data_IF_491065290153
#
_entry.id   IF_491065290153
#
_cell.length_a   1.000
_cell.length_b   1.000
_cell.length_c   1.000
_cell.angle_alpha   90.00
_cell.angle_beta   90.00
_cell.angle_gamma   90.00
#
_symmetry.space_group_name_H-M   'P 1'
#
loop_
_entity.id
_entity.type
_entity.pdbx_description
1 polymer ?
#
# COMPACT_ATOMS: atom_id res chain seq x y z
N UNK A 1 -0.98 -6.39 25.00
CA UNK A 1 -0.78 -6.04 26.22
C UNK A 1 -2.22 -6.55 27.01
N UNK A 2 -1.41 -7.54 28.62
CA UNK A 2 -2.38 -8.41 28.97
C UNK A 2 -3.07 -7.51 30.14
N UNK A 3 -4.77 -7.31 29.92
CA UNK A 3 -5.52 -6.43 30.23
C UNK A 3 -6.17 -6.94 31.92
N UNK A 4 -5.86 -8.25 32.14
CA UNK A 4 -6.14 -8.80 33.57
C UNK A 4 -5.33 -8.14 34.86
N UNK A 5 -5.49 -8.01 35.36
CA UNK A 5 -4.95 -7.35 36.65
C UNK A 5 -4.30 -8.69 37.47
N UNK A 6 -3.18 -8.61 36.97
CA UNK A 6 -1.95 -9.87 38.24
C UNK A 6 -1.78 -9.16 39.29
N UNK A 7 -2.55 -9.93 40.52
CA UNK A 7 -1.85 -9.46 41.74
C UNK A 7 -0.87 -10.46 42.26
N UNK A 8 0.36 -9.69 42.92
CA UNK A 8 1.12 -10.70 43.85
C UNK A 8 1.16 -10.45 45.22
N UNK A 9 0.82 -11.92 45.69
CA UNK A 9 0.78 -12.25 46.79
C UNK A 9 1.84 -12.62 47.68
N UNK A 10 2.56 -12.38 48.49
CA UNK A 10 3.78 -12.85 49.44
C UNK A 10 3.02 -13.74 50.48
N UNK A 11 3.66 -14.92 50.34
CA UNK A 11 3.51 -15.97 51.58
C UNK A 11 4.31 -16.67 51.49
N UNK A 12 4.53 -16.34 53.15
CA UNK A 12 5.68 -17.07 53.84
C UNK A 12 5.83 -18.92 53.93
N UNK A 13 7.14 -19.30 53.01
CA UNK A 13 7.32 -20.76 53.26
C UNK A 13 7.12 -21.39 54.17
N UNK A 14 7.21 -22.44 54.43
CA UNK A 14 6.63 -23.69 55.55
C UNK A 14 6.16 -23.44 56.87
N UNK A 15 4.74 -22.93 56.21
CA UNK A 15 3.78 -22.61 56.94
C UNK A 15 2.37 -23.35 56.75
N UNK A 16 2.36 -24.39 56.49
CA UNK A 16 1.15 -24.76 55.84
C UNK A 16 0.48 -24.48 54.96
N UNK A 17 0.85 -23.80 54.20
CA UNK A 17 -0.12 -23.29 52.82
C UNK A 17 -0.16 -24.48 51.67
N UNK A 18 -1.12 -25.26 51.94
CA UNK A 18 -1.19 -26.32 50.79
C UNK A 18 -0.30 -25.85 49.40
N UNK A 19 -1.35 -25.06 48.85
CA UNK A 19 -0.69 -24.63 47.23
C UNK A 19 1.04 -24.03 47.26
N UNK A 20 1.44 -23.64 48.46
CA UNK A 20 2.81 -22.98 48.42
C UNK A 20 3.47 -24.33 49.00
N UNK A 21 3.06 -24.85 49.44
CA UNK A 21 4.18 -26.34 49.77
C UNK A 21 3.86 -27.31 48.99
N UNK A 22 2.62 -27.50 47.85
CA UNK A 22 2.94 -27.94 47.16
C UNK A 22 4.05 -27.74 45.78
N UNK A 23 4.12 -26.45 45.81
CA UNK A 23 4.83 -25.62 44.71
C UNK A 23 6.48 -25.89 45.20
N UNK A 24 6.78 -25.76 46.83
CA UNK A 24 7.82 -26.14 46.92
C UNK A 24 8.48 -27.27 47.18
N UNK A 25 7.82 -28.34 46.60
CA UNK A 25 7.48 -29.78 46.66
C UNK A 25 7.84 -30.01 45.12
N UNK A 26 7.30 -29.46 44.30
CA UNK A 26 7.72 -29.76 42.73
C UNK A 26 8.77 -28.89 42.44
N UNK A 27 9.05 -27.66 43.21
CA UNK A 27 10.58 -27.19 42.54
C UNK A 27 10.91 -27.77 43.29
N UNK A 28 11.30 -28.38 44.34
CA UNK A 28 12.80 -29.77 44.60
C UNK A 28 12.39 -30.60 43.84
N UNK A 29 11.59 -31.45 43.67
CA UNK A 29 11.46 -32.23 42.46
C UNK A 29 12.18 -32.43 41.14
N UNK A 30 12.03 -31.00 40.49
CA UNK A 30 12.35 -30.03 39.43
C UNK A 30 14.02 -30.37 39.80
N UNK A 31 14.46 -29.56 40.91
CA UNK A 31 15.90 -29.49 41.00
C UNK A 31 16.47 -30.93 41.00
N UNK A 32 15.96 -32.06 41.04
CA UNK A 32 16.66 -33.19 41.19
C UNK A 32 16.76 -34.20 40.04
N UNK A 33 15.89 -33.48 38.97
CA UNK A 33 15.89 -33.73 37.40
C UNK A 33 17.47 -33.67 36.49
N UNK A 34 17.73 -34.59 35.95
CA UNK A 34 18.69 -34.84 34.94
C UNK A 34 18.57 -34.13 33.88
N UNK A 35 17.49 -33.95 33.67
CA UNK A 35 16.94 -33.22 32.19
C UNK A 35 15.57 -32.39 32.34
N UNK A 36 15.58 -31.34 31.68
CA UNK A 36 14.47 -30.25 32.16
C UNK A 36 13.43 -30.58 31.23
N UNK A 37 12.20 -30.46 31.25
CA UNK A 37 11.01 -31.08 30.82
C UNK A 37 11.02 -30.45 29.51
N UNK A 38 10.26 -30.80 28.33
CA UNK A 38 10.12 -30.34 27.37
C UNK A 38 8.61 -29.96 27.64
N UNK A 39 8.35 -28.62 27.37
CA UNK A 39 6.96 -27.83 27.27
C UNK A 39 7.19 -27.25 26.15
N UNK A 40 6.12 -27.41 25.48
CA UNK A 40 5.60 -27.74 23.80
C UNK A 40 5.30 -25.83 24.27
N UNK A 41 5.81 -24.86 23.61
CA UNK A 41 5.48 -23.61 23.15
C UNK A 41 4.88 -23.72 22.30
N UNK A 42 4.50 -23.84 21.36
CA UNK A 42 3.57 -24.34 19.98
C UNK A 42 2.07 -23.91 20.91
N UNK A 43 1.71 -22.82 20.38
CA UNK A 43 0.19 -22.15 20.72
C UNK A 43 -0.63 -22.47 19.50
N UNK A 44 -1.58 -23.34 19.57
CA UNK A 44 -2.13 -24.51 19.06
C UNK A 44 -2.71 -23.45 18.02
N UNK A 45 -3.32 -23.87 16.45
CA UNK A 45 -3.81 -23.28 16.03
C UNK A 45 -5.55 -22.19 15.97
N UNK A 46 -5.66 -22.79 16.99
CA UNK A 46 -7.00 -22.23 17.60
C UNK A 46 -6.99 -20.96 18.30
N UNK A 47 -5.76 -20.61 19.04
CA UNK A 47 -5.33 -19.65 19.93
C UNK A 47 -4.53 -18.67 18.40
N UNK A 48 -4.29 -18.80 17.60
CA UNK A 48 -3.53 -17.54 16.67
C UNK A 48 -4.49 -17.05 15.95
N UNK A 49 -5.04 -16.01 17.16
CA UNK A 49 -5.84 -15.13 16.57
C UNK A 49 -5.45 -14.42 14.97
N UNK A 50 -6.24 -14.40 14.03
CA UNK A 50 -5.79 -14.03 12.50
C UNK A 50 -6.32 -13.02 12.39
N UNK A 51 -5.86 -11.97 11.55
CA UNK A 51 -6.81 -10.41 11.51
C UNK A 51 -7.02 -9.46 12.52
N UNK A 52 -7.67 -8.72 11.93
CA UNK A 52 -7.47 -7.37 12.89
C UNK A 52 -8.84 -7.30 13.33
N UNK A 53 -8.46 -6.92 15.13
CA UNK A 53 -9.59 -6.98 16.00
C UNK A 53 -10.30 -5.54 15.92
N UNK A 54 -11.40 -5.47 14.98
CA UNK A 54 -12.19 -4.29 14.96
C UNK A 54 -12.69 -3.46 15.95
N UNK A 55 -12.84 -3.72 17.02
CA UNK A 55 -13.29 -3.00 18.66
C UNK A 55 -11.48 -1.72 19.36
N UNK A 56 -10.71 -2.22 18.36
CA UNK A 56 -9.77 -1.67 18.55
C UNK A 56 -8.74 -1.22 17.55
N UNK A 57 -9.29 -1.19 16.60
CA UNK A 57 -8.81 -0.86 15.19
C UNK A 57 -8.89 1.26 14.98
N UNK A 58 -7.76 1.53 14.72
CA UNK A 58 -7.76 2.91 14.21
C UNK A 58 -7.98 2.98 12.59
N UNK A 59 -8.79 4.07 12.24
CA UNK A 59 -8.87 4.34 10.65
C UNK A 59 -7.63 4.40 10.13
N UNK A 60 -6.53 4.96 11.16
CA UNK A 60 -4.69 5.01 10.64
C UNK A 60 -4.46 3.66 10.16
N UNK A 61 -4.78 2.39 11.09
CA UNK A 61 -4.00 0.75 11.08
C UNK A 61 -5.10 0.39 10.11
N UNK A 62 -6.04 0.50 9.74
CA UNK A 62 -7.16 0.25 8.61
C UNK A 62 -6.76 0.85 7.23
N UNK A 63 -6.20 2.24 7.36
CA UNK A 63 -5.64 2.75 6.29
C UNK A 63 -4.08 2.45 5.63
N UNK A 64 -3.34 1.32 6.70
CA UNK A 64 -2.57 1.53 6.59
C UNK A 64 -2.55 0.00 5.73
N UNK A 65 -3.14 -0.94 6.48
CA UNK A 65 -3.32 -2.47 6.11
C UNK A 65 -4.09 -2.46 4.36
N UNK A 66 -4.99 -1.44 3.97
CA UNK A 66 -5.59 -1.70 2.79
C UNK A 66 -4.44 -0.87 1.72
N UNK A 67 -3.51 0.11 2.15
CA UNK A 67 -2.93 0.39 1.68
C UNK A 67 -1.88 -0.25 1.12
N UNK A 68 -1.30 -1.36 1.80
CA UNK A 68 -0.18 -2.29 1.83
C UNK A 68 -0.55 -3.35 1.04
N UNK A 69 -1.88 -3.72 0.98
CA UNK A 69 -2.24 -4.52 0.02
C UNK A 69 -3.10 -4.13 -1.70
N UNK A 70 -3.11 -2.76 -1.63
CA UNK A 70 -3.06 -1.56 -2.59
C UNK A 70 -1.58 -1.82 -3.27
N UNK A 71 -0.32 -1.22 -2.59
CA UNK A 71 0.73 -1.38 -2.78
C UNK A 71 1.51 -2.78 -3.40
N UNK A 72 0.85 -3.92 -2.89
CA UNK A 72 1.28 -5.02 -3.33
C UNK A 72 1.70 -5.07 -4.36
N UNK A 73 0.84 -4.92 -5.91
CA UNK A 73 1.14 -4.67 -7.55
C UNK A 73 1.02 -3.42 -7.58
N UNK A 74 1.38 -2.71 -6.80
CA UNK A 74 1.19 -1.04 -7.85
C UNK A 74 2.82 -0.89 -8.36
N UNK A 75 3.31 -1.08 -9.62
CA UNK A 75 4.24 0.08 -10.10
C UNK A 75 4.40 1.10 -10.14
N UNK A 76 5.45 1.41 -9.63
CA UNK A 76 5.38 3.16 -9.08
C UNK A 76 5.77 3.84 -10.75
N UNK A 77 5.74 4.94 -10.79
CA UNK A 77 5.25 5.67 -11.92
C UNK A 77 6.98 6.13 -12.63
N UNK A 78 7.42 6.08 -11.32
CA UNK A 78 9.08 5.87 -11.27
C UNK A 78 9.63 4.89 -12.52
N UNK A 79 9.08 3.96 -12.47
CA UNK A 79 10.03 2.70 -13.37
C UNK A 79 9.79 2.79 -14.56
N UNK A 80 8.50 3.72 -15.18
CA UNK A 80 8.69 3.94 -16.61
C UNK A 80 8.96 4.80 -17.50
N UNK A 81 9.42 5.57 -16.32
CA UNK A 81 10.09 6.83 -17.24
C UNK A 81 11.35 6.92 -17.56
N UNK A 82 11.91 6.08 -16.70
CA UNK A 82 13.72 5.38 -17.36
C UNK A 82 13.52 4.96 -18.73
N UNK A 83 12.17 4.11 -19.76
CA UNK A 83 11.91 3.88 -20.73
C UNK A 83 12.30 4.92 -21.48
N UNK A 84 11.89 6.75 -21.06
CA UNK A 84 11.59 6.97 -22.22
C UNK A 84 12.83 8.30 -21.82
N UNK A 85 13.12 8.32 -20.65
CA UNK A 85 14.16 9.75 -20.43
C UNK A 85 15.54 8.79 -19.37
N UNK A 86 15.59 7.81 -20.07
CA UNK A 86 16.87 7.00 -19.28
C UNK A 86 17.39 6.96 -17.17
N UNK A 87 15.95 7.92 -17.02
CA UNK A 87 16.55 8.39 -15.97
C UNK A 87 15.66 7.94 -14.87
N UNK A 88 15.50 7.70 -13.42
CA UNK A 88 14.07 7.60 -12.46
C UNK A 88 13.88 8.71 -11.58
N UNK A 89 12.97 9.56 -12.45
CA UNK A 89 12.98 10.74 -10.96
C UNK A 89 12.41 10.39 -9.57
N UNK A 90 12.72 10.86 -9.00
CA UNK A 90 12.51 10.81 -7.53
C UNK A 90 11.15 11.08 -7.68
N UNK A 91 10.30 10.17 -6.52
CA UNK A 91 9.05 10.61 -6.28
C UNK A 91 8.49 12.28 -5.73
N UNK A 92 9.54 12.98 -5.46
CA UNK A 92 9.16 14.05 -4.76
C UNK A 92 9.55 15.00 -6.01
N UNK A 93 10.44 15.07 -7.46
CA UNK A 93 10.91 15.49 -8.64
C UNK A 93 9.37 15.47 -9.09
N UNK A 94 8.73 14.01 -9.28
CA UNK A 94 7.14 13.80 -9.83
C UNK A 94 6.10 14.72 -9.34
N UNK A 95 5.98 14.75 -7.91
CA UNK A 95 5.28 16.37 -7.52
C UNK A 95 5.76 17.20 -7.99
N UNK A 96 6.62 17.85 -8.13
CA UNK A 96 7.47 19.28 -8.31
C UNK A 96 6.85 19.66 -9.78
N UNK A 97 7.31 18.28 -10.73
CA UNK A 97 7.06 18.42 -12.19
C UNK A 97 5.17 18.84 -12.29
N UNK A 98 4.64 18.23 -12.05
CA UNK A 98 2.95 18.49 -11.85
C UNK A 98 2.34 20.00 -11.88
N UNK A 99 3.31 19.98 -10.24
CA UNK A 99 2.80 21.56 -10.11
C UNK A 99 3.85 22.40 -10.27
N UNK A 100 4.88 22.58 -11.50
CA UNK A 100 5.54 23.36 -11.97
C UNK A 100 4.20 24.68 -12.23
N UNK A 101 4.72 25.93 -12.39
CA UNK A 101 4.12 27.23 -12.39
C UNK A 101 3.86 27.53 -13.85
N UNK A 102 4.53 26.58 -14.62
CA UNK A 102 4.25 27.23 -16.21
C UNK A 102 3.20 25.71 -16.56
N UNK A 103 2.49 25.84 -15.87
CA UNK A 103 1.33 24.48 -16.20
C UNK A 103 0.50 25.01 -15.70
N UNK A 104 -0.82 25.34 -16.27
CA UNK A 104 -1.97 25.78 -16.09
C UNK A 104 -2.32 25.12 -14.72
N UNK A 105 -3.29 25.93 -13.92
CA UNK A 105 -3.62 24.99 -12.87
C UNK A 105 -4.96 24.27 -13.27
N UNK A 106 -5.32 24.01 -14.59
CA UNK A 106 -6.63 22.90 -14.95
C UNK A 106 -5.93 21.58 -15.63
N UNK A 107 -4.77 21.83 -15.94
CA UNK A 107 -3.50 21.02 -16.56
C UNK A 107 -3.41 20.58 -15.07
N UNK A 108 -3.05 20.80 -13.99
CA UNK A 108 -1.98 19.87 -12.77
C UNK A 108 -3.49 19.92 -12.34
N UNK A 109 -4.47 20.29 -12.11
CA UNK A 109 -5.30 19.22 -11.45
C UNK A 109 -5.84 17.80 -12.30
N UNK A 110 -6.12 18.00 -13.85
CA UNK A 110 -5.97 16.34 -14.69
C UNK A 110 -5.08 15.77 -14.60
N UNK A 111 -3.50 16.16 -14.46
CA UNK A 111 -2.40 15.53 -14.10
C UNK A 111 -2.93 14.24 -12.84
N UNK A 112 -3.14 15.83 -11.22
CA UNK A 112 -3.17 14.72 -10.50
C UNK A 112 -4.01 13.48 -10.18
N UNK A 113 -5.35 14.56 -11.20
CA UNK A 113 -6.64 13.24 -10.77
C UNK A 113 -5.80 11.74 -11.44
N UNK A 114 -4.90 12.13 -12.41
CA UNK A 114 -4.83 11.02 -13.42
C UNK A 114 -3.64 10.09 -12.62
N UNK A 115 -2.94 10.92 -11.47
CA UNK A 115 -2.09 9.90 -10.95
C UNK A 115 -2.58 9.13 -9.79
N UNK A 116 -3.34 9.61 -9.28
CA UNK A 116 -4.68 9.05 -8.05
C UNK A 116 -5.70 8.08 -9.24
N UNK A 117 -6.03 7.70 -10.12
CA UNK A 117 -6.83 7.03 -10.61
C UNK A 117 -7.94 7.76 -9.93
N UNK A 118 -7.88 9.24 -9.71
CA UNK A 118 -9.17 9.62 -8.86
C UNK A 118 -10.40 10.21 -9.93
N UNK A 119 -9.92 10.28 -10.96
CA UNK A 119 -11.17 10.76 -12.39
C UNK A 119 -12.18 9.57 -12.40
N UNK A 120 -11.77 8.47 -11.90
CA UNK A 120 -12.41 7.31 -12.10
C UNK A 120 -13.24 6.47 -10.90
N UNK A 121 -13.06 7.93 -9.71
CA UNK A 121 -13.92 7.75 -8.70
C UNK A 121 -14.88 8.92 -8.71
N UNK A 122 -14.80 9.45 -9.62
CA UNK A 122 -16.12 10.60 -9.53
C UNK A 122 -16.84 10.63 -10.53
N UNK A 123 -16.35 9.76 -11.76
CA UNK A 123 -17.43 9.38 -12.70
C UNK A 123 -17.86 7.79 -12.81
N UNK A 124 -18.77 7.14 -11.48
CA UNK A 124 -18.82 6.31 -11.41
C UNK A 124 -19.84 5.27 -12.18
N UNK A 125 -20.31 6.73 -13.45
CA UNK A 125 -21.32 5.95 -14.33
C UNK A 125 -20.55 5.71 -15.69
N UNK A 126 -20.12 4.80 -15.96
CA UNK A 126 -18.88 4.31 -16.87
C UNK A 126 -20.19 4.40 -18.23
N UNK A 127 -19.81 5.13 -19.18
CA UNK A 127 -20.25 5.54 -20.34
C UNK A 127 -18.80 4.73 -21.28
N UNK A 128 -19.46 4.04 -21.94
CA UNK A 128 -18.82 3.85 -23.05
C UNK A 128 -17.97 4.91 -23.97
N UNK A 129 -17.49 4.85 -24.47
CA UNK A 129 -17.26 5.74 -25.46
C UNK A 129 -17.65 5.90 -26.63
N UNK A 130 -18.40 7.23 -26.87
CA UNK A 130 -19.74 6.55 -27.66
C UNK A 130 -19.12 6.20 -29.67
N UNK A 131 -17.60 6.43 -29.72
CA UNK A 131 -17.07 5.50 -30.79
C UNK A 131 -16.68 4.20 -30.71
N UNK A 132 -15.30 4.28 -29.74
CA UNK A 132 -14.90 3.07 -29.73
C UNK A 132 -15.41 2.27 -28.79
N UNK A 133 -16.23 2.26 -28.10
CA UNK A 133 -17.20 0.85 -27.63
C UNK A 133 -16.40 0.55 -26.12
N UNK A 134 -15.26 1.00 -26.13
CA UNK A 134 -14.24 0.48 -25.22
C UNK A 134 -14.64 1.29 -23.45
N UNK A 135 -14.68 0.72 -22.65
CA UNK A 135 -14.53 1.80 -21.31
C UNK A 135 -13.85 2.95 -21.25
N UNK A 136 -14.25 4.02 -21.02
CA UNK A 136 -13.53 5.39 -21.07
C UNK A 136 -12.53 5.31 -19.91
N UNK A 137 -11.48 4.97 -19.96
CA UNK A 137 -10.25 5.13 -18.82
C UNK A 137 -9.16 5.84 -19.19
N UNK A 138 -8.83 6.98 -18.68
CA UNK A 138 -7.53 8.12 -18.77
C UNK A 138 -6.60 7.65 -19.93
N UNK A 139 -6.26 6.37 -19.60
CA UNK A 139 -5.34 5.72 -21.04
C UNK A 139 -6.03 5.73 -22.40
N UNK A 140 -7.36 5.15 -22.26
CA UNK A 140 -7.88 5.31 -23.51
C UNK A 140 -8.20 6.71 -23.88
N UNK A 141 -9.02 7.75 -23.30
CA UNK A 141 -9.12 9.49 -23.37
C UNK A 141 -7.67 9.95 -23.95
N UNK A 142 -6.27 9.59 -23.52
CA UNK A 142 -5.08 10.00 -23.26
C UNK A 142 -4.63 10.12 -24.93
N UNK A 143 -4.84 8.12 -25.12
CA UNK A 143 -3.33 7.99 -25.67
C UNK A 143 -4.21 6.74 -27.04
N UNK A 144 -5.37 6.19 -26.64
CA UNK A 144 -6.21 5.65 -27.62
C UNK A 144 -6.72 5.86 -28.16
N UNK A 145 -7.65 6.98 -28.02
CA UNK A 145 -8.76 7.61 -28.01
C UNK A 145 -8.93 8.40 -29.48
N UNK A 146 -9.30 7.41 -30.79
CA UNK A 146 -9.49 8.13 -31.71
C UNK A 146 -10.65 9.49 -32.04
N UNK A 147 -11.47 9.36 -30.70
CA UNK A 147 -12.32 10.17 -31.04
C UNK A 147 -11.43 12.11 -30.88
N UNK A 148 -11.21 12.41 -30.31
CA UNK A 148 -10.72 13.32 -29.59
C UNK A 148 -9.12 13.88 -30.93
N UNK A 149 -9.28 13.60 -32.01
CA UNK A 149 -8.43 14.44 -33.16
C UNK A 149 -6.90 14.03 -33.02
N UNK A 150 -6.67 12.97 -32.10
CA UNK A 150 -5.11 12.58 -31.70
C UNK A 150 -4.89 11.77 -32.71
N UNK A 151 -5.58 11.11 -33.93
CA UNK A 151 -4.93 10.27 -35.28
C UNK A 151 -4.16 11.85 -36.04
N UNK A 152 -4.81 12.75 -36.21
CA UNK A 152 -4.31 14.35 -36.70
C UNK A 152 -2.96 14.66 -36.03
N UNK A 153 -2.90 14.30 -34.97
CA UNK A 153 -2.10 15.08 -34.14
C UNK A 153 -0.38 14.06 -34.78
N UNK A 154 -0.83 12.63 -34.02
CA UNK A 154 -0.03 11.67 -34.42
C UNK A 154 0.39 11.33 -36.13
N UNK A 155 -0.49 11.54 -36.73
CA UNK A 155 0.01 11.57 -38.11
C UNK A 155 1.11 12.83 -38.60
N UNK A 156 1.25 14.13 -37.89
CA UNK A 156 2.08 15.10 -38.15
C UNK A 156 3.04 14.74 -37.63
N UNK A 157 3.34 14.20 -36.38
CA UNK A 157 4.61 13.79 -36.19
C UNK A 157 5.54 12.77 -37.15
N UNK A 158 6.87 13.28 -37.14
CA UNK A 158 7.94 12.40 -37.42
C UNK A 158 7.81 11.11 -37.00
N UNK A 159 8.68 9.89 -38.25
CA UNK A 159 9.14 8.53 -37.50
C UNK A 159 9.51 8.49 -36.14
N UNK A 160 9.95 9.37 -35.64
CA UNK A 160 10.93 9.67 -34.21
C UNK A 160 9.84 9.44 -33.24
N UNK A 161 8.62 9.62 -33.27
CA UNK A 161 7.77 9.93 -31.73
C UNK A 161 6.96 8.56 -31.81
N UNK A 162 7.18 7.49 -31.47
CA UNK A 162 6.13 6.83 -30.84
C UNK A 162 4.82 7.28 -29.91
N UNK A 163 3.73 6.57 -29.98
CA UNK A 163 2.36 6.78 -29.61
C UNK A 163 2.77 6.88 -27.81
N UNK A 164 2.67 7.73 -27.25
CA UNK A 164 2.98 7.98 -25.60
C UNK A 164 1.88 7.20 -24.83
N UNK A 165 2.74 6.31 -24.45
CA UNK A 165 1.48 5.73 -22.96
C UNK A 165 1.47 6.67 -21.73
N UNK A 166 0.03 6.55 -21.20
CA UNK A 166 -0.25 7.47 -20.27
C UNK A 166 0.80 8.14 -19.53
N UNK A 167 1.71 6.84 -19.09
CA UNK A 167 2.65 7.30 -17.86
C UNK A 167 3.72 8.00 -18.82
N UNK A 168 4.10 8.28 -19.90
CA UNK A 168 4.96 9.15 -20.74
C UNK A 168 4.11 10.36 -20.55
N UNK A 169 3.11 10.70 -21.14
CA UNK A 169 2.72 12.28 -20.53
C UNK A 169 2.52 12.49 -19.46
N UNK A 170 2.27 11.82 -18.48
CA UNK A 170 2.60 12.80 -16.73
C UNK A 170 3.84 12.42 -16.72
N UNK A 171 5.10 11.66 -17.48
CA UNK A 171 6.72 12.14 -17.07
C UNK A 171 6.70 13.51 -17.63
N UNK A 172 6.45 13.58 -18.70
CA UNK A 172 7.05 15.10 -19.70
C UNK A 172 7.12 16.16 -18.82
N UNK A 173 6.22 17.01 -17.83
CA UNK A 173 6.88 17.63 -16.44
C UNK A 173 8.02 17.75 -16.17
N UNK A 174 8.33 16.44 -16.01
CA UNK A 174 9.99 16.36 -15.27
C UNK A 174 10.58 16.03 -16.04
N UNK A 175 10.85 15.40 -17.71
CA UNK A 175 11.94 16.13 -18.04
C UNK A 175 12.96 16.95 -17.94
N UNK A 176 14.04 16.85 -18.14
CA UNK A 176 14.71 17.94 -17.83
C UNK A 176 14.83 18.78 -19.15
N UNK A 177 14.32 20.09 -19.06
CA UNK A 177 14.63 20.71 -20.30
C UNK A 177 15.84 21.09 -20.11
N UNK A 178 16.40 20.10 -21.35
CA UNK A 178 17.58 20.82 -22.03
C UNK A 178 17.32 21.64 -22.88
#
# INVERSE_FOLDING_TARGET
MRQEKTLFKWVKGHKGHKLNEGADKLAGMGAWKNAPDVVTTNVGSTLKLTGAKLAIMTQKLAYQGIREVKMRGYEPLANNIKVFFRETPADAQLWKGIRHKDIRWEIRYLLWMTMHDAYMEEMKQRHECSVCGVPETMDHILTKCEVLGQNKLWDKKSKLWLRPSIRAVLSCPIAPFC
#
